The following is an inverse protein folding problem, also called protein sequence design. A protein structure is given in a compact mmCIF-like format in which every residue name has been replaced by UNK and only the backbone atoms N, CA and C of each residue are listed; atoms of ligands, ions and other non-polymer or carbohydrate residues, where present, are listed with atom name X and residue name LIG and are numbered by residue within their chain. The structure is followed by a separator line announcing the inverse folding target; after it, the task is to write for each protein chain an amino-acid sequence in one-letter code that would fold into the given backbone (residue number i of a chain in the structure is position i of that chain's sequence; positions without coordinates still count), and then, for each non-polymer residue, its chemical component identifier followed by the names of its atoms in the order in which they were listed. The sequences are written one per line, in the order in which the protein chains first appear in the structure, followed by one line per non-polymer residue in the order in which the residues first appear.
data_IF_444078433409
#
_entry.id   IF_444078433409
#
_cell.length_a   1.000
_cell.length_b   1.000
_cell.length_c   1.000
_cell.angle_alpha   90.00
_cell.angle_beta   90.00
_cell.angle_gamma   90.00
#
_symmetry.space_group_name_H-M   'P 1'
#
loop_
_entity.id
_entity.type
_entity.pdbx_description
1 polymer ?
#
# COMPACT_ATOMS: atom_id res chain seq x y z
N UNK A 1 -2.64 -3.28 47.38
CA UNK A 1 -1.55 -2.73 48.34
C UNK A 1 -1.72 -1.51 47.73
N UNK A 2 -2.25 -0.42 47.92
CA UNK A 2 -2.36 0.83 47.27
C UNK A 2 -0.94 1.72 48.06
N UNK A 3 -0.12 2.23 47.02
CA UNK A 3 0.85 2.89 47.16
C UNK A 3 0.97 4.41 46.82
N UNK A 4 -0.50 4.96 48.07
CA UNK A 4 -1.00 6.08 47.74
C UNK A 4 -0.65 7.29 48.45
N UNK A 5 0.17 6.80 50.30
CA UNK A 5 0.30 7.55 50.81
C UNK A 5 1.64 8.03 50.63
N UNK A 6 2.35 8.51 49.52
CA UNK A 6 3.95 9.10 49.75
C UNK A 6 3.92 10.02 48.30
N UNK A 7 3.00 10.57 47.46
CA UNK A 7 3.11 10.23 46.25
C UNK A 7 3.36 11.84 45.66
N UNK A 8 4.00 12.94 45.90
CA UNK A 8 3.80 14.16 45.40
C UNK A 8 4.85 14.40 44.55
N UNK A 9 6.53 13.05 44.34
CA UNK A 9 7.81 13.60 43.80
C UNK A 9 7.62 12.79 42.73
N UNK A 10 6.94 10.82 43.01
CA UNK A 10 7.06 10.21 42.04
C UNK A 10 5.93 10.23 41.27
N UNK A 11 4.84 10.22 41.17
CA UNK A 11 4.13 10.86 40.33
C UNK A 11 4.00 11.38 38.76
N UNK A 12 4.87 12.46 38.79
CA UNK A 12 5.82 13.05 36.93
C UNK A 12 6.88 12.20 37.00
N UNK A 13 7.28 11.58 37.59
CA UNK A 13 8.38 11.17 36.74
C UNK A 13 7.34 9.33 36.37
N UNK A 14 6.99 8.98 36.67
CA UNK A 14 5.91 8.11 36.34
C UNK A 14 4.79 8.00 35.08
N UNK A 15 4.38 9.66 35.56
CA UNK A 15 3.87 10.49 34.03
C UNK A 15 4.41 10.42 33.27
N UNK A 16 5.65 10.81 33.38
CA UNK A 16 7.06 10.98 31.76
C UNK A 16 7.07 10.11 31.02
N UNK A 17 7.40 9.21 31.80
CA UNK A 17 7.52 7.82 31.70
C UNK A 17 6.48 7.14 30.58
N UNK A 18 5.23 6.72 31.18
CA UNK A 18 3.93 6.08 30.66
C UNK A 18 4.06 7.49 28.92
N UNK A 19 3.73 8.32 29.32
CA UNK A 19 3.77 9.31 28.17
C UNK A 19 4.95 8.99 26.31
N UNK A 20 6.15 9.03 27.52
CA UNK A 20 7.31 8.88 26.48
C UNK A 20 6.76 7.02 25.86
N UNK A 21 6.13 6.79 26.47
CA UNK A 21 6.23 4.87 25.88
C UNK A 21 4.84 5.17 25.20
N UNK A 22 3.77 5.73 25.37
CA UNK A 22 2.69 6.26 24.78
C UNK A 22 2.64 6.63 23.72
N UNK A 23 4.00 7.64 23.45
CA UNK A 23 4.20 8.69 22.30
C UNK A 23 4.97 7.63 21.19
N UNK A 24 5.93 6.88 21.73
CA UNK A 24 6.84 6.18 21.11
C UNK A 24 6.01 4.68 20.39
N UNK A 25 5.38 4.43 20.88
CA UNK A 25 3.76 3.17 20.28
C UNK A 25 2.97 3.91 19.39
N UNK A 26 2.65 5.34 20.07
CA UNK A 26 1.67 6.24 19.12
C UNK A 26 2.17 6.37 17.24
N UNK A 27 4.09 6.47 17.23
CA UNK A 27 4.83 7.13 16.33
C UNK A 27 4.94 5.92 15.51
N UNK A 28 5.63 4.57 16.38
CA UNK A 28 5.54 3.44 15.62
C UNK A 28 4.22 2.79 14.80
N UNK A 29 2.92 3.24 15.29
CA UNK A 29 1.49 2.39 14.79
C UNK A 29 1.45 3.66 13.82
N UNK A 30 1.85 4.62 13.83
CA UNK A 30 1.44 5.86 12.65
C UNK A 30 2.26 5.54 11.52
N UNK A 31 3.74 4.98 11.80
CA UNK A 31 4.49 4.47 10.84
C UNK A 31 4.22 3.59 9.59
N UNK A 32 3.63 2.12 10.59
CA UNK A 32 3.21 0.97 9.96
C UNK A 32 1.87 1.09 9.13
N UNK A 33 0.71 1.83 9.96
CA UNK A 33 -0.17 2.41 9.67
C UNK A 33 -0.50 2.83 7.84
N UNK A 34 0.74 3.95 7.67
CA UNK A 34 0.45 5.06 6.99
C UNK A 34 0.93 4.70 5.38
N UNK A 35 2.34 3.91 6.24
CA UNK A 35 3.24 3.23 4.75
C UNK A 35 2.08 1.89 4.25
N UNK A 36 1.57 1.18 5.21
CA UNK A 36 0.37 0.28 4.93
C UNK A 36 -0.61 0.77 4.05
N UNK A 37 -0.93 2.01 4.05
CA UNK A 37 -2.37 2.70 3.27
C UNK A 37 -1.47 3.57 1.72
N UNK A 38 -0.35 3.56 1.70
CA UNK A 38 0.35 3.82 0.81
C UNK A 38 0.83 3.05 0.00
N UNK A 39 1.25 1.84 0.59
CA UNK A 39 1.23 0.55 -0.47
C UNK A 39 0.21 0.43 -1.23
N UNK A 40 -0.66 -0.58 -0.39
CA UNK A 40 -2.37 -0.12 -0.82
C UNK A 40 -2.70 0.58 -1.97
N UNK A 41 -2.42 1.80 -1.46
CA UNK A 41 -3.26 2.65 -2.75
C UNK A 41 -2.77 3.16 -4.40
N UNK A 42 -0.87 2.82 -3.82
CA UNK A 42 -0.02 2.72 -4.89
C UNK A 42 -0.37 1.46 -5.54
N UNK A 43 -0.17 0.11 -4.84
CA UNK A 43 -0.52 -1.14 -5.73
C UNK A 43 -1.73 -1.31 -6.62
N UNK A 44 -2.84 -0.37 -5.91
CA UNK A 44 -4.16 -0.18 -6.53
C UNK A 44 -4.62 0.23 -7.84
N UNK A 45 -3.63 1.53 -7.87
CA UNK A 45 -3.61 2.30 -8.97
C UNK A 45 -2.72 1.40 -10.19
N UNK A 46 -1.53 0.69 -10.03
CA UNK A 46 -0.47 -0.05 -10.75
C UNK A 46 -2.06 -1.03 -11.20
N UNK A 47 -2.45 -1.72 -10.15
CA UNK A 47 -3.28 -3.16 -10.63
C UNK A 47 -4.13 -2.61 -11.68
N UNK A 48 -5.21 -1.42 -11.22
CA UNK A 48 -5.87 -0.85 -11.90
C UNK A 48 -5.66 -0.17 -13.17
N UNK A 49 -4.27 0.21 -13.88
CA UNK A 49 -3.58 0.06 -15.32
C UNK A 49 -3.58 -0.76 -15.70
N UNK A 50 -2.88 -2.26 -14.86
CA UNK A 50 -2.21 -3.34 -15.57
C UNK A 50 -2.69 -4.63 -15.24
N UNK A 51 -4.04 -4.75 -14.54
CA UNK A 51 -4.27 -6.01 -13.36
C UNK A 51 -3.19 -6.62 -12.82
N UNK A 52 -3.75 -7.75 -12.46
CA UNK A 52 -2.45 -8.88 -11.85
C UNK A 52 -1.65 -8.81 -12.60
N UNK A 53 -2.01 -10.03 -13.46
CA UNK A 53 -1.04 -10.54 -14.16
C UNK A 53 -1.37 -10.05 -15.96
N UNK A 54 -0.33 -10.21 -16.78
CA UNK A 54 -0.74 -9.58 -18.16
C UNK A 54 -0.10 -10.79 -19.11
N UNK A 55 -0.73 -11.17 -19.42
CA UNK A 55 -0.31 -12.40 -20.58
C UNK A 55 0.08 -11.51 -21.83
N UNK A 56 1.20 -11.68 -22.54
CA UNK A 56 1.23 -11.28 -23.60
C UNK A 56 2.27 -12.05 -24.56
N UNK A 57 1.50 -12.28 -26.46
CA UNK A 57 2.47 -13.21 -27.04
C UNK A 57 3.31 -13.08 -27.03
N UNK A 58 4.75 -14.02 -26.69
CA UNK A 58 5.84 -14.15 -27.13
C UNK A 58 6.49 -13.57 -28.59
N UNK A 59 7.84 -13.03 -29.04
CA UNK A 59 8.01 -12.34 -29.92
C UNK A 59 8.52 -13.51 -30.51
N UNK A 60 8.08 -13.96 -31.50
CA UNK A 60 8.82 -15.75 -32.36
C UNK A 60 9.76 -15.04 -33.37
N UNK A 61 10.90 -15.08 -33.78
CA UNK A 61 11.76 -14.86 -34.53
C UNK A 61 11.65 -14.71 -36.23
N UNK A 62 10.63 -15.19 -36.15
CA UNK A 62 9.94 -15.88 -37.44
C UNK A 62 8.97 -15.04 -38.24
N UNK A 63 7.83 -14.53 -37.32
CA UNK A 63 7.21 -13.46 -37.54
C UNK A 63 7.53 -12.50 -36.82
N UNK A 64 8.27 -11.17 -38.25
CA UNK A 64 8.34 -10.06 -38.65
C UNK A 64 7.43 -9.08 -37.80
N UNK A 65 8.25 -7.64 -37.57
CA UNK A 65 7.21 -7.07 -36.84
C UNK A 65 6.09 -6.30 -37.22
N UNK A 66 5.33 -7.12 -38.01
CA UNK A 66 4.31 -6.71 -38.51
C UNK A 66 2.77 -6.44 -38.01
N UNK A 67 2.12 -5.98 -37.80
CA UNK A 67 0.59 -5.02 -36.48
C UNK A 67 0.13 -6.45 -36.15
N UNK A 68 0.19 -7.84 -36.89
CA UNK A 68 -0.51 -8.99 -36.74
C UNK A 68 0.26 -10.15 -35.80
N UNK A 69 1.57 -9.99 -35.64
CA UNK A 69 2.61 -10.75 -35.47
C UNK A 69 2.33 -10.90 -33.42
N UNK A 70 2.08 -10.02 -32.52
CA UNK A 70 1.78 -10.06 -31.18
C UNK A 70 0.53 -10.03 -30.69
N UNK A 71 -0.38 -10.45 -31.43
CA UNK A 71 -1.72 -10.47 -30.82
C UNK A 71 -2.07 -11.83 -30.02
N UNK A 72 -2.41 -11.47 -28.91
CA UNK A 72 -3.06 -12.90 -28.09
C UNK A 72 -4.39 -13.28 -28.39
N UNK A 73 -4.77 -14.60 -29.01
CA UNK A 73 -5.84 -15.10 -29.05
C UNK A 73 -6.78 -15.33 -28.11
N UNK A 74 -7.84 -15.31 -27.50
CA UNK A 74 -8.45 -16.57 -26.01
C UNK A 74 -9.02 -17.37 -27.01
N UNK A 75 -8.12 -18.84 -27.75
CA UNK A 75 -8.67 -19.85 -27.86
C UNK A 75 -9.42 -20.89 -26.87
N UNK A 76 -10.20 -21.34 -27.37
CA UNK A 76 -10.56 -22.37 -26.00
C UNK A 76 -9.72 -23.26 -25.59
N UNK A 77 -8.95 -23.33 -26.25
CA UNK A 77 -7.64 -23.98 -25.35
C UNK A 77 -6.37 -23.43 -23.86
N UNK A 78 -6.81 -21.86 -24.00
CA UNK A 78 -6.06 -20.89 -23.33
C UNK A 78 -7.01 -20.65 -22.28
N UNK A 79 -8.31 -20.45 -23.02
CA UNK A 79 -9.83 -20.29 -21.56
C UNK A 79 -9.41 -21.53 -21.14
N UNK A 80 -9.34 -22.44 -21.35
CA UNK A 80 -9.50 -24.15 -20.60
C UNK A 80 -8.59 -23.91 -19.98
N UNK A 81 -7.11 -23.86 -19.75
CA UNK A 81 -6.50 -23.35 -18.93
C UNK A 81 -6.52 -22.24 -17.83
N UNK A 82 -7.03 -21.12 -18.08
CA UNK A 82 -7.33 -20.21 -17.08
C UNK A 82 -8.28 -20.61 -16.66
N UNK A 83 -9.34 -21.07 -17.31
CA UNK A 83 -10.42 -21.59 -15.99
C UNK A 83 -10.09 -22.93 -14.89
N UNK A 84 -9.13 -23.63 -15.54
CA UNK A 84 -8.78 -24.38 -14.26
C UNK A 84 -7.76 -24.17 -13.00
N UNK A 85 -7.12 -22.73 -13.27
CA UNK A 85 -6.59 -22.28 -12.14
C UNK A 85 -7.65 -21.82 -11.13
N UNK A 86 -7.34 -22.46 -10.19
CA UNK A 86 -8.36 -21.73 -9.06
C UNK A 86 -8.02 -20.18 -8.52
N UNK A 87 -6.92 -19.84 -8.44
CA UNK A 87 -6.54 -18.73 -8.12
C UNK A 87 -6.93 -17.29 -9.34
N UNK A 88 -7.38 -17.56 -10.05
CA UNK A 88 -8.17 -16.60 -11.69
C UNK A 88 -9.07 -16.61 -11.18
N UNK A 89 -9.61 -15.22 -11.19
CA UNK A 89 -10.88 -14.61 -10.96
C UNK A 89 -11.81 -13.95 -12.02
N UNK A 90 -10.97 -13.61 -13.00
CA UNK A 90 -11.24 -12.87 -13.95
C UNK A 90 -10.52 -12.72 -15.54
N UNK A 91 -10.59 -12.99 -16.43
CA UNK A 91 -9.58 -11.99 -17.28
C UNK A 91 -10.50 -11.67 -18.52
N UNK A 92 -9.39 -10.45 -18.99
CA UNK A 92 -10.16 -9.95 -20.58
C UNK A 92 -8.93 -9.56 -21.22
N UNK A 93 -9.43 -9.30 -22.55
CA UNK A 93 -8.79 -9.05 -23.53
C UNK A 93 -7.92 -7.47 -23.37
N UNK A 94 -7.11 -7.23 -23.28
CA UNK A 94 -6.72 -5.99 -23.69
C UNK A 94 -6.77 -5.70 -25.16
N UNK A 95 -7.13 -4.61 -25.23
CA UNK A 95 -6.40 -3.73 -26.74
C UNK A 95 -6.07 -2.14 -26.82
N UNK A 96 -5.09 -2.03 -27.27
CA UNK A 96 -4.68 -1.05 -27.44
C UNK A 96 -3.52 -0.33 -28.44
N UNK A 97 -4.11 1.10 -28.63
CA UNK A 97 -3.10 1.23 -30.09
C UNK A 97 -2.49 2.85 -30.59
N UNK A 98 -1.78 3.36 -30.77
CA UNK A 98 -1.40 4.42 -30.64
C UNK A 98 -2.26 5.69 -31.38
N UNK A 99 -2.07 6.29 -30.67
CA UNK A 99 -3.27 7.63 -31.23
C UNK A 99 -3.08 8.97 -30.94
N UNK A 100 -3.44 9.78 -32.01
CA UNK A 100 -3.23 10.99 -31.14
C UNK A 100 -4.76 12.53 -31.23
N UNK A 101 -4.61 12.60 -30.08
CA UNK A 101 -5.93 13.41 -29.99
C UNK A 101 -5.11 15.61 -31.11
N UNK A 102 -6.50 15.62 -31.25
CA UNK A 102 -5.74 16.78 -31.94
C UNK A 102 -7.42 18.08 -32.40
N UNK A 103 -6.97 18.97 -31.19
CA UNK A 103 -7.63 20.22 -31.52
C UNK A 103 -7.37 21.39 -32.47
N UNK A 104 -7.94 22.29 -32.75
CA UNK A 104 -7.17 23.66 -33.82
C UNK A 104 -6.11 24.13 -33.29
N UNK A 105 -5.84 24.19 -32.33
CA UNK A 105 -4.98 24.83 -31.47
C UNK A 105 -3.71 24.28 -31.04
N UNK A 106 -3.98 22.65 -30.54
CA UNK A 106 -2.98 21.81 -29.84
C UNK A 106 -3.21 20.28 -30.78
N UNK A 107 -1.74 19.13 -30.08
CA UNK A 107 -2.63 17.60 -30.00
C UNK A 107 -1.59 17.22 -29.20
N UNK A 108 -1.83 16.10 -28.79
CA UNK A 108 -0.89 15.16 -28.09
C UNK A 108 -1.26 13.60 -28.06
N UNK A 109 -0.15 12.98 -28.06
CA UNK A 109 0.06 11.59 -28.44
C UNK A 109 -0.57 10.82 -27.12
N UNK A 110 -1.07 9.95 -27.27
CA UNK A 110 -1.56 8.83 -26.63
C UNK A 110 -1.97 7.57 -27.01
N UNK A 111 -2.10 6.59 -26.00
CA UNK A 111 -2.58 5.12 -26.47
C UNK A 111 -4.26 5.58 -26.22
N UNK A 112 -4.87 5.00 -27.63
CA UNK A 112 -6.35 4.41 -27.18
C UNK A 112 -6.35 3.33 -26.26
N UNK A 113 -7.27 3.25 -25.52
CA UNK A 113 -6.94 1.85 -24.55
C UNK A 113 -8.63 1.02 -24.55
N UNK A 114 -8.59 -0.11 -24.77
CA UNK A 114 -10.09 -0.70 -24.84
C UNK A 114 -10.32 -0.75 -23.05
N UNK A 115 -11.86 -0.64 -23.37
CA UNK A 115 -12.27 -0.36 -21.54
C UNK A 115 -13.62 -1.80 -21.67
N UNK A 116 -13.21 -2.34 -21.93
CA UNK A 116 -14.26 -3.53 -21.77
C UNK A 116 -14.33 -4.48 -20.56
N UNK A 117 -12.93 -4.80 -19.96
CA UNK A 117 -12.88 -5.35 -18.39
C UNK A 117 -13.90 -4.60 -17.36
N UNK A 118 -14.67 -5.60 -16.41
CA UNK A 118 -15.76 -4.46 -15.71
C UNK A 118 -14.18 -3.77 -14.67
N UNK A 119 -13.47 -4.69 -14.45
CA UNK A 119 -12.64 -4.03 -13.49
C UNK A 119 -11.77 -2.85 -13.33
N UNK A 120 -11.24 -3.12 -14.64
CA UNK A 120 -11.09 -1.63 -15.03
C UNK A 120 -12.18 -0.41 -15.66
N UNK A 121 -13.67 -0.96 -15.82
CA UNK A 121 -13.95 -0.03 -16.21
C UNK A 121 -14.89 0.74 -14.44
N UNK A 122 -14.71 -0.21 -12.99
CA UNK A 122 -14.90 0.15 -12.11
C UNK A 122 -13.74 1.25 -11.43
N UNK A 123 -12.73 0.94 -11.67
CA UNK A 123 -10.86 1.34 -11.36
C UNK A 123 -11.56 2.90 -12.13
N UNK A 124 -11.78 3.00 -13.74
CA UNK A 124 -11.98 4.45 -14.44
C UNK A 124 -12.85 5.03 -13.42
N UNK A 125 -14.48 4.50 -12.97
CA UNK A 125 -15.17 4.98 -12.51
C UNK A 125 -14.95 5.82 -11.23
N UNK A 126 -14.31 4.52 -10.83
CA UNK A 126 -14.09 5.46 -9.83
C UNK A 126 -12.94 6.66 -9.52
N UNK A 127 -12.20 7.09 -10.73
CA UNK A 127 -11.92 7.61 -10.67
C UNK A 127 -12.30 9.48 -11.88
N UNK A 128 -13.77 9.06 -11.99
CA UNK A 128 -14.44 9.79 -12.62
C UNK A 128 -14.25 10.98 -11.88
N UNK A 129 -13.76 12.21 -12.74
CA UNK A 129 -13.68 13.86 -12.54
C UNK A 129 -15.18 14.66 -12.82
N UNK A 130 -15.47 14.02 -13.86
CA UNK A 130 -16.98 14.76 -14.98
C UNK A 130 -17.33 13.51 -15.83
N UNK A 131 -18.71 13.48 -15.46
CA UNK A 131 -19.32 12.51 -16.91
C UNK A 131 -19.44 11.22 -16.60
N UNK A 132 -19.66 10.50 -17.69
CA UNK A 132 -19.83 8.92 -17.41
C UNK A 132 -18.94 7.68 -17.85
N UNK A 133 -18.65 6.98 -17.37
CA UNK A 133 -17.96 5.55 -18.23
C UNK A 133 -19.30 4.98 -19.25
N UNK A 134 -19.47 5.03 -20.46
CA UNK A 134 -20.04 4.32 -21.41
C UNK A 134 -19.75 3.05 -21.09
N UNK A 135 -20.91 1.95 -21.07
CA UNK A 135 -20.89 1.01 -21.29
C UNK A 135 -20.67 0.37 -22.94
N UNK A 136 -19.35 0.20 -23.23
CA UNK A 136 -18.25 -0.40 -24.44
C UNK A 136 -18.61 -1.19 -25.16
N UNK A 137 -19.44 -2.46 -24.11
CA UNK A 137 -19.78 -3.94 -24.77
C UNK A 137 -20.97 -3.60 -25.05
N UNK A 138 -21.74 -3.14 -25.00
CA UNK A 138 -22.96 -2.88 -25.68
C UNK A 138 -23.40 -2.11 -26.85
N UNK A 139 -22.24 -1.52 -27.95
CA UNK A 139 -22.13 -0.73 -28.97
C UNK A 139 -22.52 -1.92 -30.07
N UNK A 140 -23.91 -1.38 -30.13
CA UNK A 140 -24.64 -2.07 -31.51
C UNK A 140 -24.97 -1.09 -32.19
N UNK A 141 -24.66 0.49 -31.96
CA UNK A 141 -25.06 1.54 -32.50
C UNK A 141 -23.52 2.37 -33.33
N UNK A 142 -23.56 2.53 -34.28
CA UNK A 142 -22.31 3.42 -34.88
C UNK A 142 -22.21 4.71 -34.27
N UNK A 143 -22.92 5.60 -33.45
CA UNK A 143 -22.28 6.85 -32.43
C UNK A 143 -22.64 6.58 -31.32
N UNK A 144 -22.42 5.35 -30.97
CA UNK A 144 -22.12 5.08 -29.55
C UNK A 144 -20.89 4.53 -29.43
N UNK A 145 -20.06 3.86 -30.28
CA UNK A 145 -19.11 3.41 -30.48
C UNK A 145 -17.91 4.71 -30.63
N UNK A 146 -18.33 6.39 -30.71
CA UNK A 146 -17.56 7.38 -31.04
C UNK A 146 -17.03 8.40 -29.27
N UNK A 147 -18.13 7.44 -28.11
CA UNK A 147 -17.47 7.82 -26.88
C UNK A 147 -15.93 7.59 -26.47
N UNK A 148 -15.24 8.34 -25.83
CA UNK A 148 -13.97 8.30 -25.24
C UNK A 148 -13.85 8.88 -24.18
N UNK A 149 -13.40 8.12 -22.80
CA UNK A 149 -13.28 8.59 -21.74
C UNK A 149 -11.61 9.00 -21.83
N UNK A 150 -11.48 10.82 -21.83
CA UNK A 150 -9.85 11.33 -21.55
C UNK A 150 -9.71 11.48 -20.44
N UNK A 151 -8.05 11.58 -19.82
CA UNK A 151 -7.81 11.87 -18.62
C UNK A 151 -7.75 13.79 -18.49
N UNK A 152 -7.80 13.64 -17.54
CA UNK A 152 -7.95 15.58 -16.77
C UNK A 152 -6.61 16.02 -17.54
N UNK A 153 -5.45 15.85 -17.41
CA UNK A 153 -4.50 16.37 -18.16
C UNK A 153 -3.96 16.62 -19.32
N UNK A 154 -4.95 15.45 -20.15
CA UNK A 154 -4.79 15.58 -21.38
C UNK A 154 -6.19 16.12 -22.00
N UNK A 155 -7.17 16.68 -20.72
CA UNK A 155 -8.75 17.72 -21.00
C UNK A 155 -7.81 18.52 -21.15
N UNK A 156 -7.35 19.10 -19.94
CA UNK A 156 -6.48 20.45 -19.53
C UNK A 156 -5.65 21.16 -20.84
N UNK A 157 -4.97 20.13 -20.99
CA UNK A 157 -3.79 20.55 -22.42
C UNK A 157 -4.43 21.14 -23.60
N UNK A 158 -5.70 20.05 -23.77
CA UNK A 158 -5.95 20.26 -25.52
C UNK A 158 -7.16 20.93 -25.08
N UNK A 159 -8.15 22.07 -23.94
CA UNK A 159 -8.88 22.17 -23.74
C UNK A 159 -10.15 22.11 -23.90
N UNK A 160 -10.38 20.62 -23.85
CA UNK A 160 -11.31 19.51 -24.12
C UNK A 160 -12.30 19.37 -22.83
N UNK A 161 -13.62 19.73 -23.00
CA UNK A 161 -14.73 19.75 -22.22
C UNK A 161 -15.65 18.64 -22.11
N UNK A 162 -16.31 17.95 -20.92
CA UNK A 162 -17.65 16.66 -21.38
C UNK A 162 -18.39 17.52 -22.17
N UNK A 163 -18.77 16.27 -23.01
CA UNK A 163 -20.00 16.72 -24.32
C UNK A 163 -19.11 17.24 -25.23
N UNK A 164 -18.28 18.06 -25.32
CA UNK A 164 -17.39 17.96 -26.64
C UNK A 164 -17.01 16.77 -27.59
N UNK A 165 -16.54 17.25 -28.52
CA UNK A 165 -15.80 16.48 -29.80
C UNK A 165 -14.33 16.69 -29.97
N UNK A 166 -13.68 15.99 -30.33
CA UNK A 166 -12.32 15.51 -30.68
C UNK A 166 -12.13 14.96 -31.80
N UNK A 167 -10.90 15.00 -32.71
CA UNK A 167 -10.72 14.45 -33.87
C UNK A 167 -9.42 13.27 -33.22
N UNK A 168 -8.98 12.03 -32.99
CA UNK A 168 -8.09 10.99 -32.95
C UNK A 168 -7.96 10.59 -34.09
N UNK A 169 -6.92 10.88 -34.47
CA UNK A 169 -5.89 10.18 -35.23
C UNK A 169 -5.45 8.94 -34.86
N UNK A 170 -6.13 7.41 -35.39
CA UNK A 170 -5.67 6.28 -35.03
C UNK A 170 -4.29 6.18 -35.96
N UNK A 171 -3.35 5.69 -35.33
CA UNK A 171 -1.93 4.56 -36.30
C UNK A 171 -1.76 3.33 -36.63
N UNK A 172 -2.11 3.08 -37.56
CA UNK A 172 -2.50 1.53 -38.18
C UNK A 172 -1.75 1.42 -39.27
N UNK A 173 -2.29 0.69 -40.17
CA UNK A 173 -1.63 0.93 -41.93
C UNK A 173 -1.77 2.08 -42.38
N UNK A 174 -1.62 3.05 -42.25
CA UNK A 174 -2.09 4.26 -42.40
C UNK A 174 -3.32 5.10 -41.12
N UNK A 175 -2.99 6.44 -41.23
CA UNK A 175 -3.66 7.43 -40.49
C UNK A 175 -5.23 7.33 -41.14
N UNK A 176 -5.96 6.84 -39.74
CA UNK A 176 -7.10 6.93 -39.66
C UNK A 176 -8.20 8.29 -38.62
N UNK A 177 -8.89 8.54 -39.55
CA UNK A 177 -9.31 9.74 -38.49
C UNK A 177 -10.97 9.10 -37.50
N UNK A 178 -11.12 9.35 -36.52
CA UNK A 178 -12.42 9.55 -36.02
C UNK A 178 -12.90 10.82 -34.85
N UNK A 179 -14.11 11.17 -35.22
CA UNK A 179 -14.09 12.52 -34.35
C UNK A 179 -14.93 12.05 -33.42
N UNK A 180 -14.55 11.86 -32.37
CA UNK A 180 -15.51 11.39 -30.80
C UNK A 180 -16.00 12.10 -30.03
N UNK A 181 -16.72 11.88 -29.41
CA UNK A 181 -17.48 12.72 -27.85
C UNK A 181 -16.89 12.46 -26.43
N UNK A 182 -16.41 13.28 -25.88
CA UNK A 182 -15.85 13.32 -24.46
C UNK A 182 -17.31 13.04 -23.50
N UNK A 183 -17.33 11.81 -23.03
CA UNK A 183 -18.37 11.20 -22.38
C UNK A 183 -17.72 11.29 -20.65
N UNK A 184 -17.20 11.11 -20.61
CA UNK A 184 -16.04 11.37 -19.12
C UNK A 184 -14.43 11.93 -19.53
N UNK A 185 -14.41 12.50 -17.75
CA UNK A 185 -13.21 12.86 -17.68
C UNK A 185 -12.01 12.39 -16.47
N UNK A 186 -11.35 11.51 -16.52
CA UNK A 186 -10.83 10.82 -15.34
C UNK A 186 -9.56 11.33 -14.51
N UNK A 187 -9.21 11.33 -13.37
CA UNK A 187 -7.88 12.08 -12.69
C UNK A 187 -7.59 10.89 -11.72
N UNK A 188 -6.52 9.81 -11.78
CA UNK A 188 -6.15 8.72 -11.24
C UNK A 188 -5.23 9.55 -10.23
N UNK A 189 -4.65 10.60 -10.29
CA UNK A 189 -3.38 11.62 -10.20
C UNK A 189 -2.31 10.70 -10.03
N UNK A 190 -2.30 9.58 -11.35
CA UNK A 190 -0.70 9.00 -11.42
C UNK A 190 -0.79 9.22 -12.78
N UNK A 191 -0.29 10.23 -12.83
CA UNK A 191 0.61 11.26 -14.32
C UNK A 191 1.43 10.14 -14.79
N UNK A 192 1.96 9.15 -14.71
CA UNK A 192 2.73 8.47 -15.82
C UNK A 192 2.03 7.54 -16.42
N UNK A 193 0.48 7.34 -16.01
CA UNK A 193 -0.74 6.77 -17.52
C UNK A 193 -1.52 7.52 -17.49
N UNK A 194 -1.70 8.21 -16.81
CA UNK A 194 -3.41 9.81 -17.26
C UNK A 194 -2.63 10.65 -18.43
N UNK A 195 -1.21 10.63 -18.47
CA UNK A 195 -0.72 11.71 -19.93
C UNK A 195 -1.00 10.22 -20.58
N UNK A 196 -0.47 9.50 -20.52
CA UNK A 196 -0.82 8.38 -21.48
C UNK A 196 -2.02 7.92 -21.99
N UNK A 197 -3.17 7.47 -21.18
CA UNK A 197 -4.18 7.10 -21.74
C UNK A 197 -5.33 7.62 -22.00
N UNK A 198 -6.38 6.49 -23.11
CA UNK A 198 -7.48 7.45 -23.31
C UNK A 198 -8.49 5.98 -23.39
N UNK A 199 -9.54 6.01 -23.43
CA UNK A 199 -10.46 4.38 -23.04
C UNK A 199 -11.54 4.83 -23.64
N UNK A 200 -11.97 4.03 -24.62
CA UNK A 200 -12.93 3.62 -25.20
C UNK A 200 -13.55 2.46 -25.85
N UNK A 201 -14.01 2.05 -26.89
CA UNK A 201 -14.90 0.77 -27.27
C UNK A 201 -13.65 -0.20 -27.64
N UNK A 202 -13.46 -1.55 -27.77
CA UNK A 202 -12.90 -2.39 -28.17
C UNK A 202 -13.12 -2.44 -29.47
N UNK A 203 -14.37 -2.54 -29.84
CA UNK A 203 -14.67 -2.99 -31.39
C UNK A 203 -14.13 -1.85 -31.97
N UNK A 204 -14.16 -0.60 -31.47
CA UNK A 204 -13.33 0.52 -32.70
C UNK A 204 -11.44 -0.16 -32.95
N UNK A 205 -11.53 -0.36 -31.73
CA UNK A 205 -10.05 -0.70 -32.24
C UNK A 205 -9.96 -2.23 -33.14
N UNK A 206 -10.72 -3.18 -32.95
CA UNK A 206 -11.05 -4.01 -33.29
C UNK A 206 -11.44 -3.99 -35.21
N UNK A 207 -12.11 -2.78 -35.49
CA UNK A 207 -12.55 -2.39 -36.69
C UNK A 207 -11.26 -1.81 -37.51
N UNK A 208 -10.12 -0.60 -36.73
CA UNK A 208 -9.30 -0.31 -36.88
C UNK A 208 -8.31 -0.60 -37.50
N UNK A 209 -7.97 -1.89 -36.36
CA UNK A 209 -6.52 -2.10 -36.71
C UNK A 209 -6.69 -3.76 -37.47
N UNK A 210 -8.06 -4.41 -38.23
CA UNK A 210 -8.51 -5.03 -38.84
C UNK A 210 -8.27 -6.65 -37.69
N UNK A 211 -8.61 -6.33 -36.59
CA UNK A 211 -8.13 -7.72 -35.44
C UNK A 211 -9.50 -8.11 -35.52
N UNK A 212 -9.77 -9.85 -35.32
CA UNK A 212 -10.78 -10.05 -34.70
C UNK A 212 -11.03 -10.20 -33.57
N UNK A 213 -12.37 -10.30 -32.92
CA UNK A 213 -12.94 -9.80 -31.60
C UNK A 213 -12.25 -10.62 -30.27
N UNK A 214 -12.25 -12.00 -30.92
CA UNK A 214 -11.44 -13.05 -30.01
C UNK A 214 -9.65 -12.25 -29.69
N UNK A 215 -9.42 -11.35 -30.48
CA UNK A 215 -7.80 -11.32 -30.33
C UNK A 215 -7.39 -9.41 -29.09
N UNK A 216 -6.28 -9.61 -29.26
CA UNK A 216 -5.76 -8.89 -28.39
C UNK A 216 -4.55 -8.18 -28.69
N UNK A 217 -4.06 -6.81 -27.56
CA UNK A 217 -2.37 -6.61 -27.85
C UNK A 217 -2.40 -7.67 -26.65
N UNK A 218 -3.03 -7.66 -25.40
CA UNK A 218 -2.53 -8.61 -24.02
C UNK A 218 -3.93 -9.09 -23.33
N UNK A 219 -3.82 -10.35 -22.98
CA UNK A 219 -5.00 -10.75 -22.02
C UNK A 219 -4.37 -10.25 -20.32
N UNK A 220 -5.58 -9.64 -19.92
CA UNK A 220 -5.38 -9.68 -17.89
C UNK A 220 -5.94 -10.35 -17.48
N UNK A 221 -5.26 -10.45 -16.46
CA UNK A 221 -5.50 -11.84 -15.84
C UNK A 221 -6.42 -11.41 -13.87
N UNK A 222 -7.35 -11.13 -13.84
CA UNK A 222 -7.07 -11.15 -12.01
C UNK A 222 -7.11 -12.06 -11.20
N UNK A 223 -5.99 -11.91 -10.14
CA UNK A 223 -6.31 -13.64 -9.40
C UNK A 223 -6.97 -13.21 -7.65
N UNK A 224 -6.99 -14.18 -7.14
CA UNK A 224 -7.43 -14.28 -5.86
C UNK A 224 -6.90 -13.37 -4.85
N UNK A 225 -5.51 -13.47 -5.12
CA UNK A 225 -4.28 -12.71 -3.92
C UNK A 225 -3.25 -11.89 -5.00
N UNK A 226 -3.13 -10.75 -4.61
CA UNK A 226 -2.07 -10.04 -4.76
C UNK A 226 -0.63 -10.39 -4.47
N UNK A 227 -0.96 -10.55 -3.20
CA UNK A 227 0.93 -11.00 -2.48
C UNK A 227 1.25 -11.97 -3.22
N UNK A 228 0.40 -12.83 -3.37
CA UNK A 228 1.23 -14.60 -4.37
C UNK A 228 1.04 -14.21 -5.69
N UNK A 229 1.04 -12.61 -6.34
CA UNK A 229 0.97 -12.55 -7.96
C UNK A 229 2.43 -13.50 -8.37
N UNK A 230 3.65 -13.27 -8.10
CA UNK A 230 4.78 -13.67 -8.59
C UNK A 230 4.62 -15.26 -8.49
N UNK A 231 3.70 -15.99 -7.45
CA UNK A 231 4.05 -17.52 -7.33
C UNK A 231 2.74 -17.88 -8.72
N UNK A 232 1.77 -16.97 -8.48
CA UNK A 232 0.49 -17.13 -9.80
C UNK A 232 1.16 -17.17 -10.94
N UNK A 233 2.11 -15.88 -11.02
CA UNK A 233 2.72 -15.82 -12.04
C UNK A 233 3.84 -17.03 -12.83
N UNK A 234 4.54 -17.78 -12.13
CA UNK A 234 5.48 -18.70 -12.59
C UNK A 234 4.70 -19.63 -12.42
N UNK A 235 3.59 -19.79 -11.97
CA UNK A 235 2.77 -21.03 -11.86
C UNK A 235 1.70 -20.98 -13.17
N UNK A 236 1.49 -19.73 -13.94
CA UNK A 236 0.79 -19.69 -14.79
C UNK A 236 1.72 -19.98 -16.39
N UNK A 237 2.73 -19.32 -15.96
CA UNK A 237 4.02 -19.57 -17.32
C UNK A 237 4.14 -20.44 -17.27
N UNK A 238 4.47 -21.66 -16.29
CA UNK A 238 4.63 -23.37 -16.40
C UNK A 238 3.82 -24.29 -17.43
N UNK A 239 2.27 -23.70 -16.58
CA UNK A 239 1.45 -24.21 -17.72
C UNK A 239 0.84 -24.01 -19.17
N UNK A 240 1.47 -22.76 -19.36
CA UNK A 240 1.23 -21.94 -20.48
C UNK A 240 2.48 -22.89 -21.34
N UNK A 241 3.66 -22.88 -20.93
CA UNK A 241 5.02 -23.43 -21.61
C UNK A 241 4.41 -24.97 -21.76
N UNK A 242 4.16 -26.00 -20.62
CA UNK A 242 3.57 -26.99 -21.17
C UNK A 242 2.75 -27.24 -22.42
N UNK A 243 1.62 -26.78 -22.11
CA UNK A 243 0.59 -26.51 -23.30
C UNK A 243 1.09 -26.55 -24.86
N UNK A 244 2.07 -25.04 -24.57
CA UNK A 244 2.87 -24.72 -25.88
C UNK A 244 3.75 -26.56 -26.24
N UNK A 245 4.24 -26.82 -25.34
CA UNK A 245 5.01 -27.70 -26.26
C UNK A 245 4.52 -29.81 -26.01
N UNK A 246 3.12 -29.67 -25.33
CA UNK A 246 2.25 -30.53 -26.14
C UNK A 246 1.18 -30.22 -27.07
N UNK A 247 1.21 -28.77 -27.82
CA UNK A 247 0.80 -28.69 -28.53
C UNK A 247 -0.76 -28.43 -28.85
N UNK A 248 -0.98 -28.04 -27.39
CA UNK A 248 -2.14 -27.53 -27.14
C UNK A 248 -2.44 -25.83 -27.37
N UNK A 249 -1.30 -25.32 -27.08
CA UNK A 249 -1.01 -24.39 -28.05
C UNK A 249 -0.37 -23.63 -28.89
N UNK A 250 -0.78 -22.75 -29.95
CA UNK A 250 0.04 -22.81 -31.39
C UNK A 250 1.05 -21.41 -30.87
N UNK A 251 1.02 -21.07 -29.95
CA UNK A 251 2.51 -20.38 -29.63
C UNK A 251 2.57 -19.69 -28.31
N UNK A 252 3.69 -19.50 -27.75
CA UNK A 252 4.31 -19.07 -26.93
C UNK A 252 3.79 -18.11 -25.78
N UNK A 253 3.71 -18.01 -24.62
CA UNK A 253 2.96 -16.44 -23.85
C UNK A 253 3.75 -16.23 -23.36
N UNK A 254 3.98 -15.02 -22.75
CA UNK A 254 5.06 -14.46 -21.41
C UNK A 254 3.68 -13.91 -20.80
N UNK A 255 4.26 -14.24 -19.56
CA UNK A 255 3.56 -13.62 -17.93
C UNK A 255 4.12 -12.60 -17.36
N UNK A 256 3.63 -11.82 -17.38
CA UNK A 256 4.13 -10.90 -16.24
C UNK A 256 3.13 -10.60 -15.10
N UNK A 257 3.74 -9.53 -14.28
CA UNK A 257 3.09 -9.64 -13.51
C UNK A 257 2.53 -7.74 -13.31
N UNK A 258 1.70 -7.44 -12.26
CA UNK A 258 2.01 -5.88 -12.23
C UNK A 258 2.83 -5.19 -11.25
N UNK A 259 3.97 -5.97 -10.43
CA UNK A 259 4.67 -5.53 -10.37
C UNK A 259 6.25 -5.43 -10.99
N UNK A 260 6.30 -6.72 -12.27
CA UNK A 260 7.12 -6.23 -13.14
C UNK A 260 7.38 -4.71 -13.89
N UNK A 261 5.78 -4.73 -13.80
CA UNK A 261 5.31 -3.41 -15.14
C UNK A 261 5.53 -2.10 -14.31
N UNK A 262 5.44 -2.25 -13.33
CA UNK A 262 5.13 -1.17 -12.17
C UNK A 262 6.59 -1.30 -10.79
N UNK A 263 7.69 -1.87 -11.87
CA UNK A 263 8.66 -2.00 -10.53
C UNK A 263 9.34 -0.75 -10.09
N UNK A 264 9.24 0.63 -11.06
CA UNK A 264 9.81 1.71 -10.39
C UNK A 264 9.67 2.08 -8.89
N UNK A 265 8.02 2.03 -9.00
CA UNK A 265 6.85 2.29 -8.04
C UNK A 265 6.82 1.06 -6.96
N UNK A 266 7.20 -0.02 -7.31
CA UNK A 266 7.19 -0.91 -5.81
C UNK A 266 8.45 -1.24 -5.80
N UNK A 267 9.48 -0.91 -6.65
CA UNK A 267 10.95 -0.47 -5.76
C UNK A 267 10.92 0.52 -4.75
N UNK A 268 10.47 1.64 -5.44
CA UNK A 268 10.35 2.82 -4.20
C UNK A 268 9.53 2.31 -2.39
N UNK A 269 8.61 1.43 -3.09
CA UNK A 269 7.62 1.09 -2.02
C UNK A 269 8.42 0.25 -1.36
N UNK A 270 8.96 -0.74 -1.68
CA UNK A 270 10.58 -1.20 -1.18
C UNK A 270 11.26 -0.59 0.26
N UNK A 271 11.38 0.64 -0.14
CA UNK A 271 12.27 1.49 0.74
C UNK A 271 11.74 2.11 1.72
N UNK A 272 10.17 2.25 1.34
CA UNK A 272 9.46 2.67 2.65
C UNK A 272 9.39 1.47 3.99
N UNK A 273 9.71 0.42 3.35
CA UNK A 273 9.46 -0.97 4.10
C UNK A 273 10.91 -0.52 5.38
N UNK A 274 11.89 -0.10 5.03
CA UNK A 274 13.49 -0.31 5.38
C UNK A 274 13.49 1.24 6.67
N UNK A 275 12.54 2.28 5.93
CA UNK A 275 12.31 3.56 6.52
C UNK A 275 11.09 3.28 7.91
N UNK A 276 10.30 2.54 7.54
CA UNK A 276 9.81 1.83 8.90
C UNK A 276 10.28 1.41 9.89
N UNK A 277 10.74 0.54 9.11
CA UNK A 277 11.98 -0.59 10.20
C UNK A 277 12.88 -0.01 10.89
N UNK A 278 13.35 1.13 10.32
CA UNK A 278 14.29 2.11 10.85
C UNK A 278 13.69 3.10 12.10
N UNK A 279 12.42 3.34 11.78
CA UNK A 279 11.94 4.23 12.85
C UNK A 279 11.42 3.55 14.25
N UNK A 280 11.08 2.35 13.77
CA UNK A 280 10.63 1.07 14.68
C UNK A 280 11.45 0.55 15.42
N UNK A 281 13.12 0.61 14.86
CA UNK A 281 13.93 0.15 16.06
C UNK A 281 14.47 1.58 16.59
N UNK A 282 14.39 3.05 16.23
CA UNK A 282 15.01 4.07 16.71
C UNK A 282 13.66 4.31 17.93
N UNK A 283 12.76 4.47 17.89
CA UNK A 283 11.42 4.48 18.77
C UNK A 283 11.47 3.24 20.23
N UNK A 284 11.92 2.07 19.40
CA UNK A 284 11.83 1.19 20.33
C UNK A 284 13.17 1.86 21.87
N UNK A 285 14.57 1.78 20.99
CA UNK A 285 15.47 2.44 21.93
C UNK A 285 15.34 3.52 22.66
N UNK A 286 14.54 4.59 22.25
CA UNK A 286 13.49 5.97 22.62
C UNK A 286 13.49 5.20 24.14
N UNK A 287 11.99 4.89 23.76
CA UNK A 287 11.69 3.91 24.95
C UNK A 287 11.76 3.18 25.82
N UNK A 288 12.95 2.40 25.66
CA UNK A 288 13.70 1.37 26.51
C UNK A 288 14.80 2.01 27.45
N UNK A 289 15.62 3.73 26.92
CA UNK A 289 16.23 4.15 27.43
C UNK A 289 15.31 4.87 28.47
N UNK A 290 14.20 5.57 28.01
CA UNK A 290 13.47 6.15 29.20
C UNK A 290 12.77 5.71 29.98
N UNK A 291 12.07 4.19 29.86
CA UNK A 291 11.62 3.21 31.12
C UNK A 291 13.15 2.82 31.91
N UNK A 292 14.49 2.95 31.40
CA UNK A 292 14.90 2.73 32.51
C UNK A 292 15.63 3.92 33.32
N UNK A 293 15.53 5.03 32.46
CA UNK A 293 16.14 5.81 33.19
C UNK A 293 14.54 6.50 34.75
N UNK A 294 13.53 6.37 33.88
CA UNK A 294 12.26 6.63 34.84
C UNK A 294 12.42 5.23 35.80
N UNK A 295 12.66 4.16 35.65
CA UNK A 295 13.10 3.25 36.64
C UNK A 295 13.86 3.53 38.09
N UNK A 296 15.29 4.32 37.17
CA UNK A 296 16.26 4.44 37.97
C UNK A 296 16.38 5.96 39.11
N UNK A 297 15.38 6.72 38.45
CA UNK A 297 14.53 7.19 39.10
C UNK A 297 13.27 6.93 40.25
N UNK A 298 12.36 6.11 40.04
CA UNK A 298 11.56 5.23 41.22
C UNK A 298 12.66 4.81 42.05
N UNK A 299 13.55 3.95 41.61
CA UNK A 299 14.38 3.43 42.77
C UNK A 299 15.23 4.38 43.42
N UNK A 300 15.75 5.35 43.34
CA UNK A 300 16.33 6.10 44.10
C UNK A 300 15.46 7.25 44.73
N UNK A 301 13.93 7.22 44.71
CA UNK A 301 12.82 7.83 45.75
C UNK A 301 12.76 7.06 46.53
N UNK A 302 12.27 5.96 46.20
CA UNK A 302 11.99 5.08 47.38
C UNK A 302 13.66 4.24 47.83
N UNK A 303 14.82 4.54 47.57
CA UNK A 303 15.37 3.98 48.68
C UNK A 303 15.58 3.43 49.48
N UNK A 304 15.39 4.44 50.59
CA UNK A 304 14.77 4.21 52.12
C UNK A 304 13.74 3.13 52.18
N UNK A 305 12.79 3.00 51.52
CA UNK A 305 12.23 1.66 51.48
C UNK A 305 12.56 0.74 50.81
N UNK A 306 13.54 0.46 50.14
CA UNK A 306 14.45 -0.59 49.93
C UNK A 306 14.84 -1.17 50.94
N UNK A 307 15.71 -0.10 51.91
CA UNK A 307 16.55 -0.19 52.72
C UNK A 307 15.91 -0.90 53.67
N UNK A 308 14.74 -0.24 54.38
CA UNK A 308 13.90 -0.67 55.46
C UNK A 308 13.30 -2.27 55.13
N UNK A 309 13.17 -2.57 53.78
CA UNK A 309 12.68 -3.69 53.62
C UNK A 309 13.73 -5.11 53.82
N UNK A 310 14.67 -4.81 52.84
CA UNK A 310 15.80 -5.13 53.17
C UNK A 310 16.23 -5.38 54.92
N UNK A 311 16.24 -4.58 55.42
CA UNK A 311 15.99 -4.69 57.39
C UNK A 311 15.62 -5.32 58.17
N UNK A 312 14.15 -5.69 57.43
CA UNK A 312 13.26 -6.56 57.53
C UNK A 312 13.26 -8.47 56.96
N UNK A 313 14.68 -8.74 56.55
CA UNK A 313 14.65 -9.73 55.49
C UNK A 313 14.04 -9.72 54.43
N UNK A 314 13.46 -8.95 53.62
CA UNK A 314 13.37 -8.69 51.93
C UNK A 314 14.29 -8.96 51.26
N UNK A 315 14.01 -10.06 50.55
CA UNK A 315 14.72 -11.12 49.85
C UNK A 315 15.22 -9.93 48.21
N UNK A 316 16.73 -10.16 47.78
CA UNK A 316 17.09 -8.94 46.54
C UNK A 316 15.77 -9.52 45.52
N UNK A 317 15.60 -11.09 45.03
CA UNK A 317 14.65 -10.99 44.35
C UNK A 317 12.94 -10.32 44.18
N UNK A 318 12.71 -10.29 45.89
CA UNK A 318 11.62 -9.94 45.72
C UNK A 318 10.93 -8.52 45.68
N UNK A 319 12.10 -7.93 45.92
CA UNK A 319 12.25 -6.36 45.47
C UNK A 319 12.23 -6.56 44.05
N UNK A 320 13.30 -7.10 43.46
CA UNK A 320 13.48 -6.57 41.94
C UNK A 320 12.14 -7.28 41.22
N UNK A 321 11.54 -7.75 41.60
CA UNK A 321 9.94 -8.16 41.11
C UNK A 321 9.41 -7.25 41.03
N UNK A 322 8.99 -6.58 42.72
CA UNK A 322 8.68 -5.51 42.41
C UNK A 322 8.44 -4.05 41.82
N UNK A 323 9.78 -4.09 41.58
CA UNK A 323 10.09 -2.70 40.71
C UNK A 323 9.68 -3.32 39.18
N UNK A 324 10.04 -4.52 38.82
CA UNK A 324 9.88 -5.30 37.40
C UNK A 324 8.31 -4.59 36.95
N UNK A 325 7.30 -5.60 37.98
CA UNK A 325 6.10 -5.15 37.94
C UNK A 325 5.56 -3.85 38.15
N UNK A 326 6.47 -2.88 38.58
CA UNK A 326 5.73 -1.70 38.94
C UNK A 326 5.98 -0.89 37.04
N UNK A 327 6.93 -1.32 36.21
CA UNK A 327 7.75 -0.80 35.32
C UNK A 327 7.10 -1.53 34.46
N UNK A 328 6.73 -2.75 34.56
CA UNK A 328 5.63 -3.17 33.48
C UNK A 328 4.52 -2.59 33.25
N UNK A 329 3.78 -2.33 34.23
CA UNK A 329 2.67 -1.43 34.61
C UNK A 329 2.77 -0.23 33.84
N UNK A 330 4.14 0.89 33.99
CA UNK A 330 3.79 1.94 33.40
C UNK A 330 3.53 1.84 31.58
N UNK A 331 4.70 0.86 31.48
CA UNK A 331 4.42 0.10 29.73
C UNK A 331 3.15 -0.32 29.27
N UNK A 332 2.24 -1.12 30.51
CA UNK A 332 1.16 -1.39 29.56
C UNK A 332 0.17 -0.43 29.70
N UNK A 333 0.41 0.91 30.46
CA UNK A 333 -0.39 1.87 30.27
C UNK A 333 -0.10 2.74 29.34
N UNK A 334 1.19 2.66 29.07
CA UNK A 334 1.99 3.40 27.80
C UNK A 334 1.08 2.80 26.72
N UNK A 335 1.62 1.63 26.46
CA UNK A 335 0.67 1.04 24.90
C UNK A 335 -0.93 0.95 25.18
N UNK A 336 -1.42 1.20 26.28
CA UNK A 336 -3.13 1.03 26.04
C UNK A 336 -3.21 2.65 25.10
N UNK A 337 -2.84 3.78 26.33
CA UNK A 337 -2.62 5.20 26.09
C UNK A 337 -2.58 5.43 24.41
N UNK A 338 -0.91 4.71 23.91
CA UNK A 338 -0.78 4.81 22.67
C UNK A 338 -1.46 4.57 21.53
N UNK A 339 -1.86 3.17 21.76
CA UNK A 339 -2.96 2.56 20.70
C UNK A 339 -4.19 3.70 20.71
N UNK A 340 -4.30 3.99 21.65
CA UNK A 340 -5.79 4.46 21.85
C UNK A 340 -5.79 5.71 21.15
N UNK A 341 -4.91 6.71 21.37
CA UNK A 341 -4.60 8.07 20.87
C UNK A 341 -4.20 8.10 19.44
N UNK A 342 -3.22 6.94 19.16
CA UNK A 342 -3.08 6.77 17.01
C UNK A 342 -4.22 6.22 17.16
N UNK A 343 -4.77 5.31 17.13
CA UNK A 343 -5.99 4.67 16.73
C UNK A 343 -7.16 5.79 16.28
N UNK A 344 -7.35 6.58 16.96
CA UNK A 344 -8.44 7.36 17.11
C UNK A 344 -7.95 8.54 16.48
N UNK A 345 -6.77 9.00 15.61
CA UNK A 345 -6.24 10.15 14.87
C UNK A 345 -5.98 9.39 13.72
N UNK A 346 -6.11 8.20 13.23
CA UNK A 346 -5.69 7.25 12.47
C UNK A 346 -7.50 7.31 12.00
N UNK A 347 -8.30 6.81 12.67
CA UNK A 347 -9.78 6.45 12.36
C UNK A 347 -10.36 8.01 11.86
N UNK A 348 -9.97 9.14 12.33
CA UNK A 348 -10.20 10.50 12.28
C UNK A 348 -9.80 10.83 10.92
N UNK A 349 -8.54 10.76 10.35
CA UNK A 349 -8.01 10.48 9.19
C UNK A 349 -8.64 10.14 7.90
N UNK A 350 -8.26 8.36 8.35
CA UNK A 350 -9.35 7.30 7.27
C UNK A 350 -10.69 8.27 7.16
N UNK A 351 -11.57 8.96 8.09
CA UNK A 351 -12.84 9.39 7.61
C UNK A 351 -12.86 10.92 6.98
N UNK A 352 -11.83 11.88 7.45
CA UNK A 352 -12.44 12.88 7.22
C UNK A 352 -10.92 13.07 6.52
N UNK A 353 -9.86 12.70 6.11
CA UNK A 353 -9.18 13.41 4.74
C UNK A 353 -8.18 14.63 5.42
N UNK A 354 -8.14 15.19 6.59
CA UNK A 354 -7.65 16.51 7.15
C UNK A 354 -6.43 16.59 7.11
N UNK A 355 -5.67 15.85 6.54
CA UNK A 355 -4.27 15.94 6.67
C UNK A 355 -4.52 15.55 4.85
N UNK A 356 -4.67 16.63 4.05
CA UNK A 356 -4.00 16.63 2.36
C UNK A 356 -2.59 16.35 2.07
N UNK A 357 -2.51 15.77 1.03
CA UNK A 357 -0.93 15.78 0.34
C UNK A 357 -1.39 15.98 -1.20
N UNK A 358 -0.18 16.30 -1.68
CA UNK A 358 0.44 17.05 -2.76
C UNK A 358 0.13 15.98 -4.23
N UNK A 359 -1.10 15.80 -4.82
CA UNK A 359 -1.06 14.65 -5.84
C UNK A 359 0.14 14.60 -6.51
N UNK A 360 0.92 15.52 -7.09
CA UNK A 360 1.96 16.13 -8.31
C UNK A 360 3.07 15.15 -7.82
N UNK A 361 2.96 15.01 -6.45
CA UNK A 361 4.80 14.75 -5.71
C UNK A 361 3.97 13.30 -5.34
N UNK A 362 2.95 13.17 -4.98
CA UNK A 362 2.65 11.39 -4.20
C UNK A 362 1.65 10.51 -4.74
N UNK A 363 1.37 11.14 -5.96
CA UNK A 363 0.03 10.22 -6.87
C UNK A 363 -1.36 10.32 -6.01
N UNK A 364 -1.52 11.09 -4.42
CA UNK A 364 -2.67 10.61 -3.51
C UNK A 364 -3.13 11.76 -2.96
N UNK A 365 -4.25 12.05 -2.86
CA UNK A 365 -4.52 13.16 -2.25
C UNK A 365 -5.01 13.68 -0.95
N UNK A 366 -4.34 12.81 -0.13
CA UNK A 366 -4.27 12.70 1.50
C UNK A 366 -3.42 11.21 2.16
N UNK A 367 -3.38 11.55 3.11
CA UNK A 367 -2.35 10.74 3.68
C UNK A 367 -3.29 9.32 3.80
N UNK A 368 -3.00 8.18 3.41
CA UNK A 368 -3.55 6.89 3.40
C UNK A 368 -3.66 6.57 4.50
N UNK A 369 -4.46 5.51 5.07
CA UNK A 369 -4.27 4.90 6.00
C UNK A 369 -4.99 3.56 6.35
N UNK A 370 -4.07 2.02 6.30
CA UNK A 370 -4.36 0.92 6.78
C UNK A 370 -4.43 0.53 7.94
N UNK A 371 -5.37 -0.10 8.53
CA UNK A 371 -5.13 -1.13 9.58
C UNK A 371 -4.97 -2.55 9.68
N UNK A 372 -3.64 -2.26 9.76
CA UNK A 372 -3.28 -3.97 10.24
C UNK A 372 -3.26 -4.18 11.63
N UNK A 373 -4.48 -4.70 12.32
CA UNK A 373 -4.93 -5.11 13.36
C UNK A 373 -3.55 -6.40 13.62
N UNK A 374 -3.29 -7.24 12.90
CA UNK A 374 -2.06 -8.21 13.27
C UNK A 374 -1.03 -7.31 13.73
N UNK A 375 -0.69 -6.59 12.82
CA UNK A 375 1.11 -5.84 12.68
C UNK A 375 1.06 -5.07 14.05
N UNK A 376 -0.27 -4.68 14.00
CA UNK A 376 -0.43 -3.59 15.37
C UNK A 376 -0.54 -4.68 16.60
N UNK A 377 -0.66 -5.38 16.94
CA UNK A 377 -0.50 -6.68 17.88
C UNK A 377 0.89 -7.48 17.99
N UNK A 378 1.49 -7.30 17.12
CA UNK A 378 2.59 -7.89 16.86
C UNK A 378 3.75 -6.69 17.26
N UNK A 379 3.50 -5.63 17.07
CA UNK A 379 3.74 -4.47 17.68
C UNK A 379 4.34 -4.27 19.52
N UNK A 380 3.34 -4.37 19.75
CA UNK A 380 2.85 -4.05 21.28
C UNK A 380 3.28 -5.58 21.79
N UNK A 381 3.29 -6.49 21.50
CA UNK A 381 4.18 -7.74 21.96
C UNK A 381 5.61 -7.60 22.17
N UNK A 382 6.40 -6.79 20.80
CA UNK A 382 8.00 -6.72 20.54
C UNK A 382 7.89 -5.93 21.49
N UNK A 383 7.03 -4.93 21.38
CA UNK A 383 7.71 -3.52 22.67
C UNK A 383 7.59 -3.97 24.08
N UNK A 384 6.45 -4.80 24.11
CA UNK A 384 6.25 -4.76 25.52
C UNK A 384 7.38 -6.33 25.92
N UNK A 385 7.99 -7.01 25.51
CA UNK A 385 8.77 -8.23 25.53
C UNK A 385 10.41 -6.98 25.55
N UNK A 386 10.54 -6.26 24.58
CA UNK A 386 11.85 -5.68 24.52
C UNK A 386 11.85 -4.69 26.24
N UNK A 387 10.92 -4.25 26.29
CA UNK A 387 10.58 -3.15 27.48
C UNK A 387 10.99 -4.00 28.84
N UNK A 388 10.70 -5.12 28.96
CA UNK A 388 10.55 -6.08 30.02
C UNK A 388 12.34 -6.75 29.80
N UNK A 389 12.83 -6.64 28.69
CA UNK A 389 14.34 -7.19 29.26
C UNK A 389 15.20 -6.16 29.09
N UNK A 390 14.83 -4.67 28.93
CA UNK A 390 15.51 -3.84 28.87
C UNK A 390 15.95 -3.31 30.52
N UNK A 391 14.68 -3.87 31.69
CA UNK A 391 14.28 -3.78 32.67
C UNK A 391 15.39 -4.31 33.65
N UNK A 392 15.47 -5.62 33.34
CA UNK A 392 16.41 -6.39 33.63
C UNK A 392 17.48 -6.03 34.20
N UNK A 393 18.37 -5.18 33.22
CA UNK A 393 19.94 -4.15 33.40
C UNK A 393 19.51 -3.23 34.88
N UNK A 394 18.65 -2.30 35.14
CA UNK A 394 18.55 -1.35 35.98
C UNK A 394 18.52 -2.26 36.93
N UNK A 395 17.01 -3.20 37.29
CA UNK A 395 16.60 -3.91 38.35
C UNK A 395 17.75 -4.72 39.42
N UNK A 396 19.25 -5.02 38.54
CA UNK A 396 20.14 -5.26 39.64
C UNK A 396 21.01 -4.58 40.21
N UNK A 397 20.41 -2.62 40.00
CA UNK A 397 20.84 -1.81 41.03
C UNK A 397 20.52 -1.83 42.41
N UNK A 398 19.12 -2.51 42.67
CA UNK A 398 18.71 -2.29 43.43
C UNK A 398 19.12 -3.40 44.76
N UNK A 399 19.87 -5.26 43.89
CA UNK A 399 20.62 -5.61 44.90
C UNK A 399 21.71 -5.04 45.44
N UNK A 400 22.38 -3.93 44.73
CA UNK A 400 23.57 -3.55 45.49
C UNK A 400 23.10 -2.51 46.20
N UNK A 401 22.08 -2.10 46.61
CA UNK A 401 21.88 -0.84 47.67
C UNK A 401 21.97 -1.73 49.42
N UNK A 402 23.11 -1.59 49.67
CA UNK A 402 23.24 -1.75 51.23
C UNK A 402 22.20 -0.73 52.61
N UNK A 403 21.64 -1.60 53.11
CA UNK A 403 20.98 -1.11 54.30
C UNK A 403 21.85 -0.35 55.52
N UNK A 404 23.21 -0.14 55.15
CA UNK A 404 23.56 0.45 56.61
C UNK A 404 24.11 1.70 55.75
N UNK A 405 24.16 2.34 54.64
CA UNK A 405 24.45 3.50 53.75
C UNK A 405 22.77 4.46 53.81
N UNK A 406 21.91 3.72 53.57
CA UNK A 406 20.43 4.37 53.20
C UNK A 406 19.77 4.65 55.08
N UNK A 407 20.37 4.17 56.04
CA UNK A 407 19.90 4.51 57.27
C UNK A 407 20.88 5.65 57.42
N UNK A 408 22.20 6.19 57.15
CA UNK A 408 22.72 7.15 57.51
C UNK A 408 22.51 8.34 56.67
N UNK A 409 21.91 8.39 55.50
CA UNK A 409 21.74 9.71 54.83
C UNK A 409 20.39 10.68 55.02
N UNK A 410 19.97 9.65 56.01
CA UNK A 410 18.69 10.61 56.73
C UNK A 410 18.84 11.30 57.79
N UNK A 411 19.73 11.04 58.10
CA UNK A 411 20.50 11.96 59.70
C UNK A 411 21.42 13.37 59.29
N UNK A 412 21.05 13.82 57.68
CA UNK A 412 22.06 15.26 57.55
C UNK A 412 21.26 15.96 57.09
N UNK A 413 19.63 15.38 57.23
CA UNK A 413 18.20 16.68 56.48
C UNK A 413 17.75 16.95 57.78
N UNK A 414 18.38 16.84 58.93
CA UNK A 414 17.35 17.70 60.09
C UNK A 414 18.09 18.88 60.90
#
# INVERSE_FOLDING_TARGET
LSLSSGGRRTAPAVGVATAAVALSVAVMIASIAVVGGFKREIRDKVVGFNSHLTVSASASPETGAETGGNLVSLTPSLRKILDNEPYVVSYSLEAAMPAILKTPSDFKGVYFKALDGEEERAFIRRNLVGGTVPDFSRVQEADSALGVVVSEPAARQLGLEQGGKVDVYFISDGVKVRRMRIDGVFNSHFDAYDNIYIYGAKALIDELAGIDADKGTALHVTTTDFDRVDEYAARLTRRLVEGYADGELYRNYKVETAKDRGRGYFSWLALLDTNVAVVLALMTVVACITLISGLLIIILDKIAFVGIMKALGASNRSLRLVFVYLALKVTVAGLLIGNALMVTILAVQDRTHFIPLDPESYYIDFVPVEFSWGAIAALDVGVFVVAWLALILPSHFVARVSPASTLRYERIVW
#
